data_IF_701888277363
#
_entry.id   IF_701888277363
#
_cell.length_a   1.000
_cell.length_b   1.000
_cell.length_c   1.000
_cell.angle_alpha   90.00
_cell.angle_beta   90.00
_cell.angle_gamma   90.00
#
_symmetry.space_group_name_H-M   'P 1'
#
loop_
_entity.id
_entity.type
_entity.pdbx_description
1 polymer ?
#
# COMPACT_ATOMS: atom_id res chain seq x y z
N UNK A 1 -0.79 -10.08 -3.16
CA UNK A 1 -1.28 -9.25 -4.81
C UNK A 1 -0.27 -8.37 -5.36
N UNK A 2 0.40 -7.42 -4.36
CA UNK A 2 1.27 -6.79 -4.94
C UNK A 2 2.61 -7.43 -5.07
N UNK A 3 3.29 -8.33 -4.69
CA UNK A 3 4.05 -9.06 -5.35
C UNK A 3 4.09 -9.88 -7.03
N UNK A 4 2.74 -10.01 -6.93
CA UNK A 4 2.70 -10.73 -8.15
C UNK A 4 2.41 -9.52 -9.26
N UNK A 5 1.33 -8.48 -8.86
CA UNK A 5 1.71 -7.41 -9.94
C UNK A 5 3.08 -6.84 -10.19
N UNK A 6 3.70 -6.39 -9.67
CA UNK A 6 4.72 -6.10 -8.99
C UNK A 6 6.06 -6.80 -10.33
N UNK A 7 6.13 -8.53 -10.21
CA UNK A 7 6.31 -9.19 -11.35
C UNK A 7 5.49 -9.16 -12.29
N UNK A 8 4.35 -9.19 -12.60
CA UNK A 8 4.24 -8.86 -13.97
C UNK A 8 4.54 -7.52 -14.97
N UNK A 9 4.40 -6.52 -13.90
CA UNK A 9 5.09 -5.39 -14.50
C UNK A 9 6.62 -5.56 -14.99
N UNK A 10 7.29 -6.07 -13.85
CA UNK A 10 8.84 -6.39 -14.57
C UNK A 10 9.30 -7.19 -15.57
N UNK A 11 7.87 -8.34 -16.16
CA UNK A 11 7.91 -8.96 -17.13
C UNK A 11 7.97 -8.40 -18.43
N UNK A 12 6.32 -7.14 -18.16
CA UNK A 12 6.18 -6.92 -19.56
C UNK A 12 6.94 -5.63 -19.64
N UNK A 13 7.59 -5.11 -19.20
CA UNK A 13 8.40 -3.56 -18.97
C UNK A 13 9.80 -3.91 -19.71
N UNK A 14 10.46 -5.46 -18.80
CA UNK A 14 12.10 -5.26 -18.67
C UNK A 14 13.05 -4.25 -18.34
N UNK A 15 14.02 -4.41 -18.60
CA UNK A 15 14.47 -3.16 -18.27
C UNK A 15 14.32 -1.45 -18.19
N UNK A 16 13.17 -1.50 -19.23
CA UNK A 16 12.20 -0.28 -19.09
C UNK A 16 11.40 0.52 -18.34
N UNK A 17 11.30 -0.55 -17.27
CA UNK A 17 10.54 -0.45 -16.05
C UNK A 17 10.88 0.28 -15.04
N UNK A 18 12.36 0.57 -15.15
CA UNK A 18 13.13 1.82 -14.27
C UNK A 18 12.79 3.24 -14.50
N UNK A 19 12.83 3.44 -16.03
CA UNK A 19 11.70 4.46 -16.43
C UNK A 19 10.55 4.69 -16.37
N UNK A 20 10.09 4.28 -15.96
CA UNK A 20 8.03 4.15 -15.31
C UNK A 20 8.14 4.57 -13.73
N UNK A 21 8.56 5.43 -13.95
CA UNK A 21 8.69 6.17 -12.18
C UNK A 21 7.32 6.38 -11.67
N UNK A 22 5.96 6.68 -12.21
CA UNK A 22 4.38 6.65 -11.91
C UNK A 22 4.17 5.24 -11.24
N UNK A 23 4.23 4.28 -12.36
CA UNK A 23 3.76 2.93 -12.38
C UNK A 23 4.66 2.48 -10.88
N UNK A 24 5.93 2.81 -10.66
CA UNK A 24 7.25 2.32 -9.62
C UNK A 24 6.65 3.04 -8.17
N UNK A 25 6.51 4.64 -8.24
CA UNK A 25 5.74 5.18 -6.94
C UNK A 25 4.19 4.57 -6.63
N UNK A 26 3.67 4.09 -7.19
CA UNK A 26 2.23 3.77 -7.08
C UNK A 26 2.39 2.16 -6.16
N UNK A 27 3.68 1.62 -6.57
CA UNK A 27 3.76 0.29 -6.16
C UNK A 27 4.83 0.45 -4.79
N UNK A 28 5.34 1.56 -4.86
CA UNK A 28 6.09 1.56 -3.47
C UNK A 28 4.88 2.16 -2.71
N UNK A 29 3.66 3.13 -2.83
CA UNK A 29 2.67 3.67 -2.06
C UNK A 29 2.17 2.05 -1.81
N UNK A 30 1.72 1.58 -2.50
CA UNK A 30 0.97 -0.17 -1.43
C UNK A 30 1.75 -0.86 -0.91
N UNK A 31 3.20 -0.97 -1.26
CA UNK A 31 4.20 -1.44 -0.33
C UNK A 31 4.08 -0.79 1.40
N UNK A 32 4.28 0.37 1.09
CA UNK A 32 3.93 1.51 2.39
C UNK A 32 2.61 1.71 3.39
N UNK A 33 1.49 1.47 2.61
CA UNK A 33 0.23 0.77 3.37
C UNK A 33 0.24 -0.28 4.16
N UNK A 34 1.16 -1.82 3.33
CA UNK A 34 1.25 -2.70 3.46
C UNK A 34 1.96 -2.41 4.94
N UNK A 35 3.03 -2.18 4.89
CA UNK A 35 4.05 -1.88 5.91
C UNK A 35 3.26 -1.10 7.27
N UNK A 36 2.77 -0.19 7.31
CA UNK A 36 2.17 0.49 8.02
C UNK A 36 0.79 -0.72 8.67
N UNK A 37 0.18 -1.09 7.87
CA UNK A 37 -0.95 -1.87 8.15
C UNK A 37 -0.02 -3.12 8.90
N UNK A 38 0.36 -3.80 8.65
CA UNK A 38 1.68 -5.02 9.58
C UNK A 38 1.93 -4.35 10.59
N UNK A 39 2.95 -3.12 10.99
CA UNK A 39 3.35 -2.60 11.79
C UNK A 39 1.92 -2.56 13.15
N UNK A 40 1.34 -1.52 12.22
CA UNK A 40 0.14 -1.13 13.24
C UNK A 40 -0.78 -2.81 14.08
N UNK A 41 -1.04 -4.10 13.59
CA UNK A 41 -1.40 -5.24 13.84
C UNK A 41 0.02 -5.59 14.87
N UNK A 42 1.22 -5.67 14.69
CA UNK A 42 2.29 -5.98 15.44
C UNK A 42 1.78 -5.69 16.90
N UNK A 43 1.95 -4.19 16.67
CA UNK A 43 1.55 -2.87 18.36
C UNK A 43 0.44 -3.67 18.39
N UNK A 44 -0.92 -4.20 18.02
CA UNK A 44 -2.22 -4.11 18.51
C UNK A 44 -1.89 -5.30 19.16
N UNK A 45 -1.42 -6.46 18.62
CA UNK A 45 -0.92 -7.79 18.86
C UNK A 45 -0.56 -7.56 20.27
N UNK A 46 1.11 -6.50 20.67
CA UNK A 46 1.69 -6.80 21.67
C UNK A 46 0.83 -6.43 22.75
N UNK A 47 0.00 -4.71 22.53
CA UNK A 47 -1.15 -4.96 23.87
C UNK A 47 -2.10 -5.62 24.34
N UNK A 48 -2.69 -6.26 23.28
CA UNK A 48 -3.25 -7.66 23.34
C UNK A 48 -2.74 -8.95 24.57
N UNK A 49 -1.41 -9.06 24.03
CA UNK A 49 -0.68 -10.15 25.01
C UNK A 49 -0.12 -9.25 26.09
N UNK A 50 -0.67 -8.28 26.30
CA UNK A 50 0.00 -7.62 27.80
C UNK A 50 -1.61 -7.75 29.14
N UNK A 51 -0.98 -8.65 29.86
CA UNK A 51 -2.19 -9.21 30.61
C UNK A 51 -2.57 -8.12 31.75
N UNK A 52 -1.80 -6.79 31.86
CA UNK A 52 -2.72 -5.61 32.39
C UNK A 52 -3.30 -4.68 31.84
N UNK A 53 -3.71 -5.16 30.61
CA UNK A 53 -4.91 -4.42 29.37
C UNK A 53 -6.27 -5.08 29.49
N UNK A 54 -7.38 -4.12 30.48
CA UNK A 54 -8.40 -4.10 30.84
C UNK A 54 -9.29 -5.32 29.62
N UNK A 55 -10.26 -5.58 29.14
CA UNK A 55 -10.56 -6.30 28.27
C UNK A 55 -11.41 -5.15 27.64
N UNK A 56 -12.20 -4.34 27.97
CA UNK A 56 -13.09 -3.16 27.63
C UNK A 56 -11.86 -2.27 26.84
N UNK A 57 -10.76 -2.22 26.94
CA UNK A 57 -9.64 -1.97 26.34
C UNK A 57 -9.48 -2.43 25.08
N UNK A 58 -8.49 -3.65 25.46
CA UNK A 58 -8.55 -4.91 23.85
C UNK A 58 -9.99 -4.78 23.15
N UNK A 59 -10.93 -4.58 23.27
CA UNK A 59 -12.20 -4.52 22.21
C UNK A 59 -11.99 -3.10 21.27
N UNK A 60 -11.70 -1.91 22.59
CA UNK A 60 -11.90 -0.57 21.57
C UNK A 60 -10.84 -0.95 20.66
N UNK A 61 -9.23 -1.40 21.18
CA UNK A 61 -8.09 -1.51 20.22
C UNK A 61 -8.75 -2.17 18.90
N UNK A 62 -9.49 -3.79 19.12
CA UNK A 62 -9.85 -4.34 18.07
C UNK A 62 -10.22 -3.72 17.12
N UNK A 63 -11.55 -2.75 17.54
CA UNK A 63 -12.61 -2.22 16.81
C UNK A 63 -11.62 -1.20 15.89
N UNK A 64 -10.64 -0.11 16.64
CA UNK A 64 -9.97 0.61 15.97
C UNK A 64 -8.73 0.48 14.79
N UNK A 65 -8.83 -0.87 15.34
CA UNK A 65 -7.63 -1.45 14.21
C UNK A 65 -8.48 -2.12 12.79
N UNK A 66 -9.07 -3.06 13.18
CA UNK A 66 -10.61 -3.30 12.17
C UNK A 66 -10.84 -2.28 11.24
N UNK A 67 -11.26 -0.84 12.08
CA UNK A 67 -11.60 0.64 11.20
C UNK A 67 -10.66 0.65 10.16
N UNK A 68 -8.98 0.89 10.96
CA UNK A 68 -8.19 1.12 10.05
C UNK A 68 -8.08 0.27 8.94
N UNK A 69 -8.04 -1.09 9.28
CA UNK A 69 -7.60 -1.96 8.14
C UNK A 69 -8.92 -1.84 7.00
N UNK A 70 -10.43 -1.36 7.11
CA UNK A 70 -10.63 -0.54 6.21
C UNK A 70 -10.31 0.52 5.36
N UNK A 71 -9.85 1.35 6.10
CA UNK A 71 -9.52 2.52 5.32
C UNK A 71 -7.74 2.27 4.42
N UNK A 72 -7.02 1.41 5.23
CA UNK A 72 -6.37 0.47 4.18
C UNK A 72 -6.35 0.10 3.34
N UNK A 73 -7.48 -1.04 3.34
CA UNK A 73 -7.34 -1.49 1.95
C UNK A 73 -8.62 -0.33 1.06
N UNK A 74 -9.29 0.45 0.91
CA UNK A 74 -9.72 1.61 0.51
C UNK A 74 -8.18 2.41 -0.51
N UNK A 75 -7.45 2.35 0.59
CA UNK A 75 -5.98 3.06 -0.24
C UNK A 75 -5.49 2.25 -0.94
N UNK A 76 -4.91 1.41 -0.72
CA UNK A 76 -4.24 0.18 -1.73
C UNK A 76 -5.26 -0.41 -2.94
N UNK A 77 -6.58 -0.31 -2.74
CA UNK A 77 -7.52 -0.33 -4.19
C UNK A 77 -7.41 0.83 -4.67
N UNK A 78 -7.19 2.07 -4.49
CA UNK A 78 -7.23 3.39 -4.80
C UNK A 78 -6.10 3.30 -5.58
N UNK A 79 -4.83 3.21 -5.14
CA UNK A 79 -3.23 3.13 -5.64
C UNK A 79 -3.41 2.15 -6.57
N UNK A 80 -4.09 0.52 -6.73
CA UNK A 80 -4.27 -0.37 -7.41
C UNK A 80 -5.30 0.14 -8.63
N UNK A 81 -5.97 1.29 -8.70
CA UNK A 81 -6.56 1.84 -9.98
C UNK A 81 -6.05 2.88 -10.55
N UNK A 82 -5.22 3.42 -9.66
CA UNK A 82 -4.12 4.52 -10.48
C UNK A 82 -3.42 3.83 -11.32
N UNK A 83 -3.03 2.78 -11.15
CA UNK A 83 -2.24 2.04 -11.96
C UNK A 83 -2.16 1.46 -13.23
N UNK A 84 -3.58 1.53 -13.55
CA UNK A 84 -4.64 1.17 -14.41
C UNK A 84 -4.73 2.93 -15.75
N UNK A 85 -4.32 3.65 -14.87
CA UNK A 85 -4.50 5.17 -15.66
C UNK A 85 -2.71 5.33 -15.90
N UNK A 86 -2.86 5.13 -17.63
CA UNK A 86 -1.82 5.62 -18.17
C UNK A 86 -0.69 6.74 -18.38
N UNK A 87 -0.69 7.57 -17.10
CA UNK A 87 -0.24 8.35 -16.65
C UNK A 87 1.35 8.64 -16.70
N UNK A 88 2.13 8.11 -17.18
CA UNK A 88 3.52 7.52 -17.35
C UNK A 88 3.63 8.51 -18.80
N UNK A 89 2.87 7.70 -19.86
CA UNK A 89 2.81 8.50 -21.35
C UNK A 89 2.84 10.01 -21.80
N UNK A 90 1.54 10.25 -20.66
CA UNK A 90 1.38 11.72 -20.25
C UNK A 90 2.37 12.32 -19.68
N UNK A 91 3.25 12.07 -18.35
CA UNK A 91 4.12 12.45 -18.09
C UNK A 91 5.55 12.58 -18.92
N UNK A 92 5.40 11.41 -19.96
CA UNK A 92 6.99 11.35 -20.63
C UNK A 92 6.63 12.64 -21.71
N UNK A 93 5.38 12.78 -21.75
CA UNK A 93 5.24 14.03 -22.87
C UNK A 93 5.34 15.22 -22.81
N UNK A 94 5.00 15.36 -21.28
CA UNK A 94 5.19 16.96 -20.62
C UNK A 94 6.76 17.01 -20.58
N UNK A 95 7.03 15.99 -19.91
CA UNK A 95 8.78 16.15 -19.64
C UNK A 95 9.63 16.48 -20.61
N UNK A 96 9.11 16.43 -22.29
CA UNK A 96 9.85 16.56 -23.51
C UNK A 96 9.60 18.18 -23.68
N UNK A 97 8.46 18.39 -23.29
CA UNK A 97 7.96 19.97 -23.12
C UNK A 97 9.10 21.31 -22.39
N UNK A 98 9.89 21.10 -21.69
CA UNK A 98 10.46 21.71 -20.79
C UNK A 98 12.16 21.11 -20.99
#
# INVERSE_FOLDING_TARGET
VLARRLFLAMALNGPKLEKRQVLLGHFVDVGAELFVWGCTLAHAQSKVNDSSMPEVEIDKLVRLVRFFGKMTRERIATSYRHLKENLDAESWLVAQEV
#
